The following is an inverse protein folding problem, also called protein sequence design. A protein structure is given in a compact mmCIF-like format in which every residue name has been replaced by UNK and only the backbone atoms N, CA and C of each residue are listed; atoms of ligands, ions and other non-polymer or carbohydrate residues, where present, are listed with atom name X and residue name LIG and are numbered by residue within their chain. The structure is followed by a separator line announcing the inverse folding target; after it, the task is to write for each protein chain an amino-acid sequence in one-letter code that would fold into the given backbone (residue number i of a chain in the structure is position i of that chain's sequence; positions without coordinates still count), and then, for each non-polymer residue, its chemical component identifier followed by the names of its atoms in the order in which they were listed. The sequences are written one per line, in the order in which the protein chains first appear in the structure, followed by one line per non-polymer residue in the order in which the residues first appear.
data_IF_507574697474
#
_entry.id   IF_507574697474
#
_cell.length_a   1.000
_cell.length_b   1.000
_cell.length_c   1.000
_cell.angle_alpha   90.00
_cell.angle_beta   90.00
_cell.angle_gamma   90.00
#
_symmetry.space_group_name_H-M   'P 1'
#
loop_
_entity.id
_entity.type
_entity.pdbx_description
1 polymer ?
#
# COMPACT_ATOMS: atom_id res chain seq x y z
N UNK A 1 -64.21 -27.02 65.72
CA UNK A 1 -62.75 -27.11 64.60
C UNK A 1 -62.77 -28.43 63.81
N UNK A 2 -63.00 -28.48 62.93
CA UNK A 2 -62.72 -29.69 61.93
C UNK A 2 -61.67 -30.35 61.97
N UNK A 3 -60.36 -31.13 63.02
CA UNK A 3 -58.99 -31.63 62.15
C UNK A 3 -59.21 -31.89 61.02
N UNK A 4 -59.00 -31.22 59.47
CA UNK A 4 -58.51 -32.42 58.71
C UNK A 4 -57.10 -32.88 58.52
N UNK A 5 -57.04 -34.02 58.52
CA UNK A 5 -55.79 -34.88 58.01
C UNK A 5 -55.36 -34.62 56.41
N UNK A 6 -53.73 -34.67 56.79
CA UNK A 6 -53.17 -34.44 54.89
C UNK A 6 -53.30 -35.69 54.27
N UNK A 7 -53.80 -35.91 53.53
CA UNK A 7 -53.82 -37.08 52.39
C UNK A 7 -52.20 -37.20 51.83
N UNK A 8 -51.47 -38.11 52.51
CA UNK A 8 -50.53 -38.61 51.65
C UNK A 8 -50.32 -38.77 50.35
N UNK A 9 -50.41 -37.70 49.38
CA UNK A 9 -50.44 -38.27 47.96
C UNK A 9 -49.00 -38.62 47.44
N UNK A 10 -48.67 -40.15 47.60
CA UNK A 10 -47.68 -40.45 46.69
C UNK A 10 -47.87 -40.54 45.21
N UNK A 11 -46.63 -39.77 44.88
CA UNK A 11 -46.33 -39.80 43.65
C UNK A 11 -46.73 -41.22 42.64
N UNK A 12 -46.84 -40.75 41.49
CA UNK A 12 -47.21 -41.80 40.29
C UNK A 12 -46.04 -43.10 40.66
N UNK A 13 -46.19 -43.35 41.01
CA UNK A 13 -45.40 -45.01 41.35
C UNK A 13 -44.97 -45.37 39.78
N UNK A 14 -43.51 -45.78 39.52
CA UNK A 14 -43.31 -45.71 38.26
C UNK A 14 -43.79 -46.79 37.78
N UNK A 15 -43.91 -47.48 36.17
CA UNK A 15 -44.48 -48.01 35.80
C UNK A 15 -43.36 -49.84 36.47
N UNK A 16 -44.61 -50.84 37.03
CA UNK A 16 -43.49 -51.65 37.17
C UNK A 16 -42.59 -52.46 36.59
N UNK A 17 -41.19 -52.31 36.30
CA UNK A 17 -40.36 -52.78 35.24
C UNK A 17 -40.52 -54.64 35.14
N UNK A 18 -40.70 -55.61 34.01
CA UNK A 18 -40.75 -56.66 34.14
C UNK A 18 -39.58 -57.04 33.83
N UNK A 19 -38.90 -58.45 34.48
CA UNK A 19 -37.81 -59.05 34.08
C UNK A 19 -37.30 -59.16 32.50
N UNK A 20 -38.21 -59.15 31.48
CA UNK A 20 -38.41 -59.15 30.55
C UNK A 20 -37.77 -57.63 29.85
N UNK A 21 -37.93 -57.08 30.19
CA UNK A 21 -37.82 -55.13 30.04
C UNK A 21 -36.16 -55.20 30.21
N UNK A 22 -36.14 -55.70 31.94
CA UNK A 22 -34.68 -55.33 32.38
C UNK A 22 -33.89 -56.07 31.19
N UNK A 23 -34.02 -57.30 30.43
CA UNK A 23 -33.13 -57.98 29.49
C UNK A 23 -33.18 -57.50 28.34
N UNK A 24 -33.95 -57.03 27.91
CA UNK A 24 -33.92 -55.72 26.62
C UNK A 24 -32.98 -54.62 27.05
N UNK A 25 -33.30 -54.19 27.82
CA UNK A 25 -32.33 -52.79 28.69
C UNK A 25 -30.60 -53.03 28.63
N UNK A 26 -30.34 -54.40 29.30
CA UNK A 26 -29.12 -54.70 29.22
C UNK A 26 -28.56 -55.09 28.08
N UNK A 27 -28.98 -55.59 27.03
CA UNK A 27 -28.85 -55.34 25.23
C UNK A 27 -28.43 -54.49 24.82
N UNK A 28 -29.69 -53.82 25.14
CA UNK A 28 -29.39 -52.18 24.42
C UNK A 28 -28.56 -51.34 25.38
N UNK A 29 -27.88 -51.38 26.87
CA UNK A 29 -27.12 -50.95 27.10
C UNK A 29 -25.70 -51.51 26.50
N UNK A 30 -25.89 -52.67 26.12
CA UNK A 30 -24.17 -53.48 25.69
C UNK A 30 -23.95 -52.71 24.26
N UNK A 31 -24.96 -52.64 23.36
CA UNK A 31 -24.67 -52.49 21.99
C UNK A 31 -24.99 -51.28 21.80
N UNK A 32 -25.81 -50.79 22.33
CA UNK A 32 -26.74 -49.37 21.86
C UNK A 32 -25.78 -48.28 22.28
N UNK A 33 -25.25 -48.20 23.41
CA UNK A 33 -23.99 -47.81 24.04
C UNK A 33 -22.82 -47.15 23.42
N UNK A 34 -22.76 -48.38 22.62
CA UNK A 34 -20.96 -48.57 21.81
C UNK A 34 -21.66 -47.92 20.51
N UNK A 35 -22.59 -48.12 19.97
CA UNK A 35 -23.05 -47.54 18.98
C UNK A 35 -23.19 -46.01 18.64
N UNK A 36 -24.00 -45.34 19.91
CA UNK A 36 -23.86 -43.68 20.01
C UNK A 36 -22.83 -43.37 20.99
N UNK A 37 -21.57 -44.28 21.14
CA UNK A 37 -20.90 -43.32 21.52
C UNK A 37 -19.85 -43.36 20.10
N UNK A 38 -19.70 -44.42 19.39
CA UNK A 38 -18.96 -44.13 17.84
C UNK A 38 -19.72 -43.16 17.14
N UNK A 39 -20.59 -43.07 17.10
CA UNK A 39 -21.73 -41.47 16.17
C UNK A 39 -20.97 -40.19 16.97
N UNK A 40 -21.13 -40.19 17.79
CA UNK A 40 -20.32 -39.13 19.09
C UNK A 40 -19.17 -38.80 18.46
N UNK A 41 -18.08 -39.73 18.56
CA UNK A 41 -16.68 -39.74 18.46
C UNK A 41 -16.69 -38.92 16.97
N UNK A 42 -17.31 -40.00 15.99
CA UNK A 42 -17.15 -39.35 14.19
C UNK A 42 -17.90 -38.03 14.48
N UNK A 43 -18.56 -37.29 14.78
CA UNK A 43 -19.62 -35.78 14.44
C UNK A 43 -18.26 -35.99 15.37
N UNK A 44 -17.59 -35.74 17.02
CA UNK A 44 -16.39 -34.67 17.34
C UNK A 44 -15.29 -34.71 16.17
N UNK A 45 -14.88 -35.67 15.42
CA UNK A 45 -13.63 -35.50 14.95
C UNK A 45 -14.19 -34.63 13.33
N UNK A 46 -15.23 -34.90 13.28
CA UNK A 46 -15.46 -33.88 11.94
C UNK A 46 -15.54 -32.76 12.05
N UNK A 47 -16.17 -32.50 13.28
CA UNK A 47 -16.25 -30.74 13.90
C UNK A 47 -15.02 -30.38 14.17
N UNK A 48 -14.04 -31.09 15.18
CA UNK A 48 -12.47 -30.52 15.18
C UNK A 48 -12.00 -30.44 13.74
N UNK A 49 -11.96 -31.32 12.94
CA UNK A 49 -11.58 -31.11 11.42
C UNK A 49 -11.85 -30.35 10.48
N UNK A 50 -13.08 -29.70 11.08
CA UNK A 50 -13.74 -28.96 10.41
C UNK A 50 -13.16 -27.45 11.04
N UNK A 51 -13.14 -27.21 12.62
CA UNK A 51 -12.69 -25.95 13.20
C UNK A 51 -10.98 -25.84 12.97
N UNK A 52 -10.33 -27.20 12.38
CA UNK A 52 -9.08 -26.84 12.25
C UNK A 52 -8.53 -26.49 10.92
N UNK A 53 -9.58 -27.04 9.84
CA UNK A 53 -9.26 -26.70 8.69
C UNK A 53 -9.78 -25.57 7.81
N UNK A 54 -11.20 -25.06 8.99
CA UNK A 54 -11.13 -23.19 8.81
C UNK A 54 -10.55 -22.19 9.48
N UNK A 55 -9.65 -22.89 10.77
CA UNK A 55 -8.69 -21.72 11.11
C UNK A 55 -7.55 -21.69 10.09
N UNK A 56 -6.90 -22.96 9.28
CA UNK A 56 -5.91 -22.90 8.63
C UNK A 56 -6.20 -22.33 7.54
N UNK A 57 -7.16 -22.29 6.92
CA UNK A 57 -7.55 -21.47 5.80
C UNK A 57 -7.70 -19.86 5.93
N UNK A 58 -8.67 -19.92 7.29
CA UNK A 58 -8.07 -18.13 7.47
C UNK A 58 -7.12 -17.74 7.54
N UNK A 59 -6.01 -18.43 8.28
CA UNK A 59 -4.92 -17.60 8.06
C UNK A 59 -4.22 -17.72 7.11
N UNK A 60 -3.92 -18.56 5.94
CA UNK A 60 -3.15 -18.75 4.53
C UNK A 60 -4.25 -17.46 4.15
N UNK A 61 -5.01 -17.14 4.12
CA UNK A 61 -6.23 -16.39 3.46
C UNK A 61 -5.63 -15.04 3.97
N UNK A 62 -5.18 -15.16 5.32
CA UNK A 62 -4.75 -13.56 5.73
C UNK A 62 -3.22 -13.42 5.52
N UNK A 63 -2.78 -14.25 5.80
CA UNK A 63 -1.43 -14.42 5.36
C UNK A 63 -1.36 -13.76 3.84
N UNK A 64 -2.12 -14.02 2.94
CA UNK A 64 -2.26 -13.71 1.68
C UNK A 64 -2.40 -12.39 1.43
N UNK A 65 -2.93 -11.30 2.32
CA UNK A 65 -3.51 -10.51 2.69
C UNK A 65 -2.16 -9.41 2.98
N UNK A 66 -1.30 -10.24 3.01
CA UNK A 66 0.04 -9.28 3.74
C UNK A 66 0.15 -7.50 3.75
N UNK A 67 -0.16 -6.64 4.95
CA UNK A 67 -0.37 -5.51 5.21
C UNK A 67 0.79 -5.29 5.07
N UNK A 68 1.87 -4.53 4.07
CA UNK A 68 3.25 -4.07 3.79
C UNK A 68 2.88 -2.24 5.22
N UNK A 69 3.15 -2.56 6.11
CA UNK A 69 3.34 -1.02 6.65
C UNK A 69 4.58 -0.33 6.72
N UNK A 70 5.17 0.97 5.61
CA UNK A 70 5.93 1.61 5.33
C UNK A 70 6.15 2.28 6.83
N UNK A 71 7.45 2.20 7.07
CA UNK A 71 7.81 3.36 7.98
C UNK A 71 8.87 4.22 7.61
N UNK A 72 8.41 5.89 8.03
CA UNK A 72 8.33 7.03 7.21
C UNK A 72 9.41 7.01 8.46
N UNK A 73 10.71 7.32 8.57
CA UNK A 73 11.44 8.20 9.73
C UNK A 73 11.76 9.45 9.06
N UNK A 74 10.93 10.43 10.10
CA UNK A 74 10.95 11.43 10.62
C UNK A 74 11.97 12.06 11.14
N UNK A 75 13.12 12.63 10.94
CA UNK A 75 14.39 13.27 11.60
C UNK A 75 13.97 14.45 11.84
N UNK A 76 13.32 15.25 12.80
CA UNK A 76 13.06 16.29 13.73
C UNK A 76 14.70 17.02 14.15
N UNK A 77 14.67 18.28 13.58
CA UNK A 77 15.78 18.90 13.63
C UNK A 77 17.16 19.07 14.65
N UNK A 78 16.62 18.08 15.28
CA UNK A 78 17.63 17.58 16.69
C UNK A 78 18.02 16.09 16.78
N UNK A 79 17.96 15.82 15.54
CA UNK A 79 18.55 14.30 15.44
C UNK A 79 18.12 13.17 16.11
N UNK A 80 17.26 13.20 17.08
CA UNK A 80 16.53 11.70 17.61
C UNK A 80 15.74 11.33 16.55
N UNK A 81 16.12 9.80 16.57
CA UNK A 81 15.29 8.87 15.97
C UNK A 81 14.09 8.90 16.27
N UNK A 82 12.62 9.10 16.51
CA UNK A 82 11.58 8.71 17.28
C UNK A 82 11.20 7.31 16.58
N UNK A 83 10.75 6.23 16.40
CA UNK A 83 9.94 5.34 16.45
C UNK A 83 8.41 6.04 16.29
N UNK A 84 7.77 6.51 15.53
CA UNK A 84 6.48 6.66 15.24
C UNK A 84 5.76 4.90 14.62
N UNK A 85 4.79 5.37 15.41
CA UNK A 85 3.16 4.00 15.61
C UNK A 85 3.64 3.36 13.75
N UNK A 86 3.23 2.01 13.54
CA UNK A 86 2.70 1.32 12.68
C UNK A 86 1.42 2.47 11.36
N UNK A 87 1.77 2.73 10.64
CA UNK A 87 0.99 3.53 9.94
C UNK A 87 -0.27 3.55 8.72
N UNK A 88 -0.97 3.28 10.21
CA UNK A 88 -2.54 3.09 9.86
C UNK A 88 -2.77 4.52 10.21
N UNK A 89 -3.52 5.05 9.06
CA UNK A 89 -4.32 6.00 8.65
C UNK A 89 -4.19 7.24 8.24
N UNK A 90 -2.97 8.24 8.31
CA UNK A 90 -3.62 9.41 7.83
C UNK A 90 -2.15 9.90 7.81
N UNK A 91 -0.82 9.13 6.82
CA UNK A 91 0.25 9.23 6.14
C UNK A 91 -0.08 10.52 5.11
N UNK A 92 0.65 11.54 5.14
CA UNK A 92 0.57 12.34 3.59
C UNK A 92 2.12 13.22 3.97
N UNK A 93 2.80 12.93 3.22
CA UNK A 93 4.05 13.22 3.12
C UNK A 93 3.73 15.12 3.21
N UNK A 94 4.97 15.65 3.12
CA UNK A 94 5.29 17.39 3.62
C UNK A 94 5.56 18.02 2.50
N UNK A 95 5.17 19.00 2.16
CA UNK A 95 5.67 20.18 1.18
C UNK A 95 6.56 20.25 0.74
N UNK A 96 7.92 20.22 1.68
CA UNK A 96 9.45 20.29 1.39
C UNK A 96 9.87 18.88 0.61
N UNK A 97 8.83 17.53 1.48
CA UNK A 97 8.82 16.56 0.76
C UNK A 97 8.83 16.22 -0.50
N UNK A 98 7.77 16.95 -1.22
CA UNK A 98 7.06 17.04 -1.93
C UNK A 98 8.18 18.13 -3.09
N UNK A 99 8.29 18.86 -2.27
CA UNK A 99 9.52 19.74 -3.36
C UNK A 99 10.43 19.24 -3.77
N UNK A 100 10.99 18.27 -2.70
CA UNK A 100 12.56 17.65 -3.21
C UNK A 100 12.10 16.84 -4.38
N UNK A 101 11.02 15.93 -4.63
CA UNK A 101 11.27 15.16 -5.49
C UNK A 101 10.83 15.55 -6.64
N UNK A 102 10.07 16.75 -6.46
CA UNK A 102 9.55 17.75 -8.13
C UNK A 102 10.55 18.38 -8.61
N UNK A 103 11.15 18.55 -7.74
CA UNK A 103 12.67 19.56 -8.40
C UNK A 103 13.62 18.71 -8.83
N UNK A 104 13.92 17.46 -8.28
CA UNK A 104 14.62 16.33 -8.87
C UNK A 104 13.96 15.79 -10.47
N UNK A 105 12.50 15.52 -10.20
CA UNK A 105 11.83 15.20 -11.30
C UNK A 105 12.23 16.13 -12.42
N UNK A 106 11.91 17.41 -12.64
CA UNK A 106 12.37 18.58 -13.23
C UNK A 106 13.81 18.27 -13.95
N UNK A 107 14.76 18.23 -13.12
CA UNK A 107 16.26 17.75 -13.14
C UNK A 107 16.37 16.41 -14.22
N UNK A 108 15.52 15.47 -13.84
CA UNK A 108 15.57 14.15 -14.65
C UNK A 108 15.44 14.32 -15.98
N UNK A 109 14.34 15.20 -16.43
CA UNK A 109 13.31 15.50 -17.47
C UNK A 109 14.17 16.20 -18.61
N UNK A 110 14.85 17.29 -17.45
CA UNK A 110 15.15 18.62 -18.59
C UNK A 110 16.71 18.68 -18.68
N UNK A 111 17.44 17.61 -18.21
CA UNK A 111 18.82 17.96 -18.06
C UNK A 111 19.17 17.19 -19.28
N UNK A 112 20.19 17.25 -19.79
CA UNK A 112 20.88 16.36 -21.23
C UNK A 112 22.36 16.30 -20.68
N UNK A 113 22.98 15.26 -19.99
CA UNK A 113 24.07 15.04 -19.63
C UNK A 113 25.08 14.60 -20.67
N UNK A 114 26.18 14.30 -20.41
CA UNK A 114 26.96 14.15 -21.54
C UNK A 114 27.28 12.19 -21.95
N UNK A 115 26.86 11.76 -21.10
CA UNK A 115 27.00 10.25 -21.27
C UNK A 115 24.86 9.54 -21.01
N UNK A 116 24.89 9.00 -22.47
CA UNK A 116 23.19 8.50 -22.48
C UNK A 116 23.16 7.15 -21.79
N UNK A 117 24.13 6.87 -21.03
CA UNK A 117 23.59 5.59 -19.47
C UNK A 117 23.08 6.68 -18.88
N UNK A 118 23.48 7.76 -18.48
CA UNK A 118 22.79 8.92 -17.16
C UNK A 118 21.75 9.30 -17.68
N UNK A 119 21.35 9.84 -18.67
CA UNK A 119 20.35 10.00 -19.64
C UNK A 119 19.17 8.80 -19.51
N UNK A 120 19.45 8.20 -19.96
CA UNK A 120 18.32 6.48 -19.97
C UNK A 120 17.98 6.57 -18.14
N UNK A 121 19.14 6.79 -17.52
CA UNK A 121 18.87 6.91 -15.93
C UNK A 121 17.83 7.35 -15.30
N UNK A 122 18.32 8.80 -15.62
CA UNK A 122 17.28 9.64 -15.57
C UNK A 122 15.88 9.49 -15.90
N UNK A 123 15.43 9.43 -17.17
CA UNK A 123 14.41 9.17 -17.80
C UNK A 123 13.72 8.21 -17.04
N UNK A 124 14.65 7.12 -16.78
CA UNK A 124 13.42 5.86 -16.12
C UNK A 124 13.24 6.44 -14.91
N UNK A 125 14.42 6.71 -14.14
CA UNK A 125 13.78 7.86 -12.60
C UNK A 125 12.32 8.49 -12.76
N UNK A 126 12.60 9.18 -13.72
CA UNK A 126 11.14 10.17 -13.97
C UNK A 126 9.55 9.97 -13.77
N UNK A 127 9.90 8.79 -15.12
CA UNK A 127 8.77 7.39 -15.11
C UNK A 127 8.13 6.63 -14.34
N UNK A 128 9.42 6.47 -12.31
CA UNK A 128 8.97 5.77 -12.00
C UNK A 128 7.96 7.12 -11.02
N UNK A 129 8.35 8.02 -11.13
CA UNK A 129 7.36 9.11 -10.59
C UNK A 129 6.38 9.95 -10.97
N UNK A 130 5.43 8.99 -12.27
CA UNK A 130 4.15 9.51 -13.23
C UNK A 130 3.25 8.58 -13.01
N UNK A 131 1.99 9.07 -13.23
CA UNK A 131 1.36 8.19 -14.10
C UNK A 131 0.84 8.51 -14.86
N UNK A 132 -0.02 7.03 -15.45
CA UNK A 132 -0.11 6.90 -17.09
C UNK A 132 -0.31 8.25 -17.26
N UNK A 133 -0.90 9.00 -16.71
CA UNK A 133 -1.27 10.53 -18.30
C UNK A 133 -0.01 11.62 -17.50
N UNK A 134 0.96 11.28 -16.90
CA UNK A 134 1.89 11.56 -16.66
C UNK A 134 2.87 11.39 -18.08
N UNK A 135 2.97 10.00 -17.73
CA UNK A 135 4.16 9.76 -18.87
C UNK A 135 3.63 10.00 -20.37
N UNK A 136 1.86 10.39 -20.49
CA UNK A 136 1.92 10.80 -21.76
C UNK A 136 2.52 12.19 -22.28
N UNK A 137 2.44 12.84 -21.26
CA UNK A 137 2.85 14.37 -21.18
C UNK A 137 4.68 14.67 -21.43
N UNK A 138 5.11 13.28 -20.55
CA UNK A 138 6.67 13.52 -20.94
C UNK A 138 7.16 12.84 -21.76
N UNK A 139 6.27 11.28 -22.56
CA UNK A 139 6.01 11.37 -24.18
C UNK A 139 6.28 12.27 -25.22
N UNK A 140 5.05 12.77 -24.83
CA UNK A 140 4.84 13.94 -26.18
C UNK A 140 6.16 14.65 -26.09
N UNK A 141 6.64 15.59 -24.95
CA UNK A 141 8.06 16.42 -24.81
C UNK A 141 8.81 15.72 -24.98
N UNK A 142 9.18 14.09 -25.55
CA UNK A 142 10.08 13.11 -25.71
C UNK A 142 10.14 13.43 -27.25
N UNK A 143 8.94 13.19 -27.76
CA UNK A 143 8.74 13.09 -29.27
C UNK A 143 8.96 14.45 -29.62
N UNK A 144 8.73 15.74 -29.37
CA UNK A 144 9.12 16.94 -30.10
C UNK A 144 10.34 17.16 -30.15
N UNK A 145 11.43 17.03 -28.58
CA UNK A 145 12.27 17.44 -28.51
C UNK A 145 13.53 16.48 -29.06
N UNK A 146 13.11 15.70 -28.40
CA UNK A 146 14.13 14.10 -29.19
C UNK A 146 15.66 14.51 -27.82
N UNK A 147 15.18 14.61 -26.88
CA UNK A 147 16.70 14.68 -25.70
C UNK A 147 17.76 13.58 -25.90
N UNK A 148 17.33 12.05 -26.93
CA UNK A 148 18.59 11.89 -26.97
C UNK A 148 19.71 12.19 -28.27
N UNK A 149 19.07 12.40 -29.36
CA UNK A 149 19.11 13.07 -30.31
C UNK A 149 20.17 14.04 -30.18
N UNK A 150 20.14 15.25 -29.02
CA UNK A 150 20.96 16.10 -28.55
C UNK A 150 22.13 15.80 -27.88
N UNK A 151 22.33 14.21 -27.21
CA UNK A 151 23.52 13.84 -26.68
C UNK A 151 24.75 13.65 -27.91
N UNK A 152 25.87 14.39 -27.13
CA UNK A 152 27.15 14.71 -27.84
C UNK A 152 27.50 15.79 -28.56
N UNK A 153 25.61 16.13 -28.69
CA UNK A 153 25.98 17.99 -29.52
C UNK A 153 25.67 18.56 -28.29
N UNK A 154 25.05 18.71 -27.79
CA UNK A 154 24.83 19.63 -26.56
C UNK A 154 24.60 19.24 -25.39
N UNK A 155 24.83 19.63 -24.41
CA UNK A 155 24.57 19.75 -23.03
C UNK A 155 23.74 20.51 -22.22
N UNK A 156 22.74 20.54 -21.36
CA UNK A 156 22.03 21.12 -20.87
C UNK A 156 21.78 20.75 -18.90
N UNK A 157 22.11 21.61 -18.33
CA UNK A 157 22.57 21.68 -16.98
C UNK A 157 21.46 22.74 -16.62
N UNK A 158 20.27 22.06 -15.36
CA UNK A 158 19.00 22.35 -15.26
C UNK A 158 19.14 23.02 -13.61
N UNK A 159 18.51 24.24 -13.04
CA UNK A 159 19.62 24.60 -12.04
C UNK A 159 18.01 25.10 -11.12
N UNK A 160 17.66 24.48 -10.25
CA UNK A 160 15.80 24.60 -9.49
C UNK A 160 15.91 25.53 -8.47
N UNK A 161 15.23 26.97 -9.01
CA UNK A 161 15.34 27.91 -8.03
C UNK A 161 14.06 27.77 -6.54
N UNK A 162 13.16 27.44 -7.24
CA UNK A 162 12.01 27.69 -6.30
C UNK A 162 11.37 26.26 -6.59
N UNK A 163 10.38 25.58 -5.74
CA UNK A 163 9.53 25.15 -5.64
C UNK A 163 8.06 25.21 -4.64
N UNK A 164 7.54 25.71 -5.33
CA UNK A 164 6.27 26.32 -4.19
C UNK A 164 4.38 25.70 -4.40
N UNK A 165 4.01 25.10 -3.48
CA UNK A 165 2.56 25.25 -3.69
C UNK A 165 1.93 25.83 -4.16
N UNK A 166 1.06 25.80 -5.26
CA UNK A 166 0.28 26.55 -5.95
C UNK A 166 -0.96 25.97 -5.81
N UNK A 167 -1.27 25.20 -5.21
CA UNK A 167 -2.82 24.24 -4.95
C UNK A 167 -2.78 23.19 -4.19
N UNK A 168 -4.03 23.00 -3.46
CA UNK A 168 -4.34 21.29 -3.09
C UNK A 168 -3.32 20.12 -3.62
N UNK A 169 -3.60 20.32 -4.90
CA UNK A 169 -2.52 18.93 -5.43
C UNK A 169 -1.51 19.89 -6.36
N UNK A 170 -1.34 21.15 -6.98
CA UNK A 170 -0.20 21.48 -7.91
C UNK A 170 0.57 22.35 -7.18
N UNK A 171 2.00 22.52 -7.82
CA UNK A 171 3.02 23.04 -7.66
C UNK A 171 3.55 23.63 -8.63
N UNK A 172 4.09 25.32 -8.26
CA UNK A 172 4.82 26.02 -9.34
C UNK A 172 6.15 25.69 -8.75
N UNK A 173 7.00 25.33 -9.82
CA UNK A 173 8.28 24.95 -10.30
C UNK A 173 9.09 25.84 -11.06
N UNK A 174 10.46 26.71 -10.56
CA UNK A 174 11.34 27.60 -11.06
C UNK A 174 12.42 27.17 -11.37
N UNK A 175 12.87 27.43 -12.57
CA UNK A 175 14.06 26.95 -12.93
C UNK A 175 15.11 27.42 -13.78
N UNK A 176 16.43 27.75 -13.90
CA UNK A 176 17.43 28.28 -15.07
C UNK A 176 17.76 26.88 -15.46
N UNK A 177 18.08 26.68 -16.52
CA UNK A 177 18.60 25.80 -17.99
C UNK A 177 19.44 26.58 -18.50
N UNK A 178 20.76 25.83 -18.67
CA UNK A 178 22.16 26.36 -19.26
C UNK A 178 22.72 25.72 -19.86
N UNK A 179 22.63 25.85 -21.38
CA UNK A 179 22.84 25.24 -22.37
C UNK A 179 24.44 24.96 -23.02
N UNK A 180 25.36 23.92 -22.90
CA UNK A 180 26.33 24.17 -23.30
C UNK A 180 26.56 23.18 -24.86
N UNK A 181 27.86 23.71 -25.51
CA UNK A 181 28.17 23.25 -26.82
C UNK A 181 30.33 23.11 -26.74
N UNK A 182 30.60 22.08 -26.71
CA UNK A 182 32.09 21.86 -26.55
C UNK A 182 32.22 22.47 -26.10
N UNK A 183 31.32 22.32 -24.24
CA UNK A 183 32.31 22.97 -23.28
C UNK A 183 31.86 24.38 -22.74
N UNK A 184 31.61 25.06 -23.78
CA UNK A 184 31.13 26.99 -23.82
C UNK A 184 29.61 27.21 -23.34
N UNK A 185 29.30 28.17 -22.60
CA UNK A 185 28.34 28.23 -22.38
C UNK A 185 27.28 29.02 -23.45
N UNK A 186 26.22 28.50 -24.30
CA UNK A 186 25.73 28.96 -25.44
C UNK A 186 24.41 29.82 -24.64
N UNK A 187 23.60 29.65 -24.17
CA UNK A 187 22.22 30.09 -23.77
C UNK A 187 22.05 29.92 -21.91
N UNK A 188 21.21 30.55 -21.36
CA UNK A 188 20.78 30.56 -20.12
C UNK A 188 19.09 30.63 -20.21
N UNK A 189 18.62 30.38 -20.02
CA UNK A 189 16.94 30.09 -20.18
C UNK A 189 16.26 29.94 -18.74
N UNK A 190 15.32 31.06 -18.49
CA UNK A 190 14.55 30.94 -17.46
C UNK A 190 12.99 30.16 -17.71
N UNK A 191 12.77 28.88 -17.03
CA UNK A 191 11.30 28.42 -16.85
C UNK A 191 10.77 28.75 -15.84
N UNK A 192 9.63 28.16 -15.96
CA UNK A 192 8.80 27.87 -14.91
C UNK A 192 7.79 26.70 -15.32
N UNK A 193 7.13 25.95 -14.23
CA UNK A 193 5.97 24.97 -14.62
C UNK A 193 4.81 25.11 -13.83
N UNK A 194 4.05 24.55 -13.89
CA UNK A 194 2.89 23.45 -12.73
C UNK A 194 2.98 22.47 -12.79
N UNK A 195 2.87 21.97 -11.79
CA UNK A 195 2.76 20.26 -12.33
C UNK A 195 1.96 19.66 -11.22
N UNK A 196 0.90 18.93 -11.57
CA UNK A 196 -0.13 18.50 -10.33
C UNK A 196 0.30 17.10 -10.32
N UNK A 197 0.53 16.82 -8.79
CA UNK A 197 0.71 15.59 -8.40
C UNK A 197 -0.29 14.81 -7.57
N UNK A 198 -0.05 13.56 -7.17
CA UNK A 198 -1.01 12.60 -6.64
C UNK A 198 -0.14 11.95 -5.73
N UNK A 199 -0.46 11.68 -4.18
CA UNK A 199 -0.43 10.45 -3.61
C UNK A 199 -0.80 9.19 -3.68
N UNK A 200 0.04 8.26 -3.71
CA UNK A 200 -0.71 6.71 -3.56
C UNK A 200 0.46 5.67 -2.80
N UNK A 201 0.00 5.93 -1.73
CA UNK A 201 0.96 4.99 -0.89
C UNK A 201 1.32 3.99 -1.77
N UNK A 202 2.50 3.33 -1.80
CA UNK A 202 3.21 2.27 -1.97
C UNK A 202 2.86 1.07 -1.43
N UNK A 203 2.21 -0.36 -1.96
CA UNK A 203 1.62 -1.35 -1.26
C UNK A 203 2.52 -2.44 -1.82
N UNK A 204 3.80 -2.46 -2.38
CA UNK A 204 4.28 -3.73 -2.41
C UNK A 204 6.04 -3.20 -2.39
N UNK A 205 7.02 -4.26 -1.94
CA UNK A 205 8.38 -3.38 -1.58
C UNK A 205 9.34 -2.95 -2.65
N UNK A 206 8.68 -3.37 -4.13
CA UNK A 206 9.21 -3.09 -5.46
C UNK A 206 8.67 -1.15 -5.79
N UNK A 207 7.53 -0.86 -5.47
CA UNK A 207 6.85 0.38 -5.43
C UNK A 207 7.93 1.43 -3.91
N UNK A 208 7.83 0.34 -3.08
CA UNK A 208 8.29 1.36 -2.19
C UNK A 208 9.93 1.47 -2.26
N UNK A 209 10.64 0.92 -3.11
CA UNK A 209 12.06 1.26 -3.26
C UNK A 209 12.47 2.12 -4.33
N UNK A 210 11.29 2.56 -5.48
CA UNK A 210 11.32 2.96 -6.48
C UNK A 210 10.52 4.48 -6.14
N UNK A 211 9.91 4.64 -5.00
CA UNK A 211 9.05 5.67 -4.82
C UNK A 211 8.46 5.61 -3.30
N UNK A 212 9.29 6.04 -2.29
CA UNK A 212 9.32 5.49 -0.61
C UNK A 212 7.59 6.69 -0.37
N UNK A 213 7.72 7.47 -1.18
CA UNK A 213 6.64 8.65 -0.62
C UNK A 213 5.47 8.51 -1.62
N UNK A 214 5.03 7.68 -2.47
CA UNK A 214 4.24 7.44 -3.51
C UNK A 214 4.07 8.59 -4.02
N UNK A 215 4.75 9.70 -4.19
CA UNK A 215 4.10 11.09 -5.11
C UNK A 215 4.49 10.78 -6.62
N UNK A 216 3.25 10.75 -7.12
CA UNK A 216 3.03 10.88 -8.75
C UNK A 216 2.64 12.22 -9.55
N UNK A 217 3.44 12.22 -10.13
CA UNK A 217 3.03 13.66 -11.33
C UNK A 217 2.17 13.25 -12.58
N UNK A 218 0.64 13.82 -12.13
CA UNK A 218 -0.18 13.66 -13.41
C UNK A 218 -0.32 14.56 -14.10
N UNK A 219 0.02 15.85 -14.26
CA UNK A 219 0.02 16.62 -15.67
C UNK A 219 1.58 17.17 -15.57
N UNK A 220 1.71 18.01 -16.15
CA UNK A 220 3.23 19.06 -16.07
C UNK A 220 3.10 19.95 -17.77
N UNK A 221 2.88 21.12 -17.14
CA UNK A 221 2.94 22.16 -18.41
C UNK A 221 4.01 23.35 -18.04
N UNK A 222 4.74 23.43 -18.64
CA UNK A 222 6.21 23.99 -18.68
C UNK A 222 6.34 25.13 -19.66
N UNK A 223 6.75 26.53 -19.54
CA UNK A 223 7.05 28.22 -20.47
C UNK A 223 8.35 28.18 -20.05
N UNK A 224 8.90 28.94 -20.92
CA UNK A 224 9.88 29.85 -20.90
C UNK A 224 9.81 30.99 -20.52
N UNK A 225 10.29 31.64 -19.29
CA UNK A 225 9.99 32.51 -19.10
C UNK A 225 10.54 34.11 -19.70
N UNK A 226 9.80 35.13 -20.26
CA UNK A 226 10.47 36.17 -21.15
C UNK A 226 10.90 37.17 -20.09
N UNK A 227 12.34 37.12 -20.26
CA UNK A 227 12.98 38.02 -19.69
C UNK A 227 12.51 39.53 -20.48
N UNK A 228 11.88 40.29 -19.44
CA UNK A 228 11.42 42.03 -19.62
C UNK A 228 13.05 42.70 -19.14
#
# INVERSE_FOLDING_TARGET
MIFRRPSNHYGISPVPVTPHQRATQVWDDRIGSARVQAKNWRLAFFGTLLLSGGLASALVWQSLRGTITPWVVEVDKLGEARAVAPADADWSPTDPQIAFHLARFIEHVRSIPADPVVLRKDWLSAYDFTTASGAQALNEYARLNDPFAEIGKRQVAVDVSSVIRASKDSFRIAWTERRYQDGSLLETSRWSAIVTVMVQPPRTPDALRRNPLGIFVTAVNWSKELSQ
#
